data_IF_474760405455
#
_entry.id   IF_474760405455
#
_cell.length_a   1.000
_cell.length_b   1.000
_cell.length_c   1.000
_cell.angle_alpha   90.00
_cell.angle_beta   90.00
_cell.angle_gamma   90.00
#
_symmetry.space_group_name_H-M   'P 1'
#
loop_
_entity.id
_entity.type
_entity.pdbx_description
1 polymer ?
#
# COMPACT_ATOMS: atom_id res chain seq x y z
N UNK A 1 -42.83 -7.31 -12.39
CA UNK A 1 -42.10 -5.88 -12.13
C UNK A 1 -40.99 -6.24 -13.20
N UNK A 2 -40.81 -5.52 -14.61
CA UNK A 2 -40.05 -5.56 -15.65
C UNK A 2 -38.46 -4.90 -15.24
N UNK A 3 -37.53 -4.98 -15.10
CA UNK A 3 -36.12 -4.68 -14.46
C UNK A 3 -35.75 -4.24 -16.31
N UNK A 4 -35.35 -3.37 -16.55
CA UNK A 4 -34.67 -2.85 -17.74
C UNK A 4 -33.13 -2.26 -17.72
N UNK A 5 -32.39 -2.82 -18.69
CA UNK A 5 -30.74 -2.61 -18.62
C UNK A 5 -30.08 -2.10 -19.73
N UNK A 6 -29.16 -1.44 -19.68
CA UNK A 6 -28.31 -0.38 -20.31
C UNK A 6 -27.99 -1.67 -21.56
N UNK A 7 -27.52 -1.37 -23.10
CA UNK A 7 -27.16 -2.22 -23.96
C UNK A 7 -28.53 -2.99 -24.93
N UNK A 8 -29.69 -2.97 -24.37
CA UNK A 8 -30.64 -3.97 -24.77
C UNK A 8 -30.80 -4.09 -26.46
N UNK A 9 -30.99 -5.08 -27.30
CA UNK A 9 -30.63 -5.40 -28.60
C UNK A 9 -30.81 -3.97 -29.30
N UNK A 10 -29.73 -3.52 -29.73
CA UNK A 10 -29.95 -2.18 -30.90
C UNK A 10 -29.36 -3.14 -31.63
N UNK A 11 -29.89 -2.64 -33.27
CA UNK A 11 -28.90 -3.18 -34.53
C UNK A 11 -27.97 -2.68 -34.86
N UNK A 12 -26.74 -2.19 -34.05
CA UNK A 12 -25.56 -1.66 -34.66
C UNK A 12 -24.47 -2.46 -33.47
N UNK A 13 -23.44 -2.30 -34.25
CA UNK A 13 -22.67 -3.57 -33.84
C UNK A 13 -21.69 -3.05 -32.46
N UNK A 14 -20.79 -4.57 -31.96
CA UNK A 14 -20.48 -4.51 -30.92
C UNK A 14 -19.39 -3.59 -30.63
N UNK A 15 -18.58 -2.71 -31.69
CA UNK A 15 -18.05 -1.72 -31.31
C UNK A 15 -18.44 -0.22 -31.43
N UNK A 16 -19.79 -0.56 -32.05
CA UNK A 16 -20.53 1.17 -31.41
C UNK A 16 -20.98 0.96 -29.52
N UNK A 17 -21.05 0.04 -29.20
CA UNK A 17 -21.45 0.14 -28.02
C UNK A 17 -20.25 0.12 -27.13
N UNK A 18 -19.07 -0.38 -27.43
CA UNK A 18 -17.96 -0.21 -26.83
C UNK A 18 -17.47 1.34 -26.75
N UNK A 19 -17.90 2.42 -28.01
CA UNK A 19 -17.53 3.39 -28.42
C UNK A 19 -18.45 4.54 -27.51
N UNK A 20 -19.74 3.88 -27.11
CA UNK A 20 -20.51 4.68 -25.97
C UNK A 20 -20.20 4.11 -24.48
N UNK A 21 -19.70 3.14 -24.25
CA UNK A 21 -19.52 2.77 -22.97
C UNK A 21 -17.89 3.56 -22.72
N UNK A 22 -16.98 3.32 -23.71
CA UNK A 22 -15.94 4.07 -23.25
C UNK A 22 -16.32 5.88 -22.93
N UNK A 23 -16.86 6.52 -23.03
CA UNK A 23 -17.42 7.92 -23.02
C UNK A 23 -17.59 7.71 -21.33
N UNK A 24 -17.62 6.55 -20.63
CA UNK A 24 -18.23 6.52 -19.14
C UNK A 24 -17.16 6.72 -18.74
N UNK A 25 -16.10 6.25 -19.17
CA UNK A 25 -14.62 6.23 -18.56
C UNK A 25 -13.09 7.14 -18.57
N UNK A 26 -12.77 7.48 -17.67
CA UNK A 26 -11.95 8.38 -17.52
C UNK A 26 -10.83 8.09 -18.73
N UNK A 27 -10.78 9.32 -19.47
CA UNK A 27 -9.70 9.76 -20.77
C UNK A 27 -8.37 10.25 -20.04
N UNK A 28 -7.35 9.16 -20.66
CA UNK A 28 -5.84 9.77 -20.73
C UNK A 28 -5.39 10.35 -21.26
N UNK A 29 -5.95 10.50 -23.17
CA UNK A 29 -5.91 11.70 -24.06
C UNK A 29 -7.50 11.87 -24.74
N UNK A 30 -7.27 12.42 -25.76
CA UNK A 30 -7.89 12.92 -26.27
C UNK A 30 -8.79 11.59 -27.43
N UNK A 31 -8.01 10.37 -27.57
CA UNK A 31 -8.70 9.05 -27.92
C UNK A 31 -8.25 7.60 -26.74
N UNK A 32 -7.82 8.07 -25.86
CA UNK A 32 -7.50 6.78 -24.76
C UNK A 32 -7.93 7.29 -23.33
N UNK A 33 -8.57 6.06 -23.00
CA UNK A 33 -8.88 5.81 -21.20
C UNK A 33 -7.95 5.68 -20.09
N UNK A 34 -8.00 5.90 -19.30
CA UNK A 34 -6.75 5.85 -17.86
C UNK A 34 -7.18 4.02 -17.53
N UNK A 35 -6.64 3.08 -17.80
CA UNK A 35 -6.62 1.52 -17.50
C UNK A 35 -6.75 1.59 -15.86
N UNK A 36 -6.74 1.02 -15.11
CA UNK A 36 -6.89 0.10 -13.86
C UNK A 36 -8.36 -0.33 -13.30
N UNK A 37 -7.80 -0.48 -12.05
CA UNK A 37 -9.49 -1.25 -11.24
C UNK A 37 -10.03 -0.34 -10.89
N UNK A 38 -11.24 -0.52 -10.94
CA UNK A 38 -12.46 0.48 -10.70
C UNK A 38 -12.70 0.90 -9.28
N UNK A 39 -12.67 -0.39 -8.47
CA UNK A 39 -12.32 -0.24 -7.04
C UNK A 39 -11.56 -0.87 -5.90
N UNK A 40 -11.62 -0.96 -5.34
CA UNK A 40 -10.48 -2.01 -4.05
C UNK A 40 -11.42 -3.16 -4.92
N UNK A 41 -10.02 -4.33 -4.65
CA UNK A 41 -10.23 -5.95 -5.56
C UNK A 41 -9.04 -6.20 -5.86
N UNK A 42 -9.16 -7.86 -6.13
CA UNK A 42 -8.34 -8.32 -7.10
C UNK A 42 -6.96 -8.37 -5.89
N UNK A 43 -6.89 -8.89 -4.83
CA UNK A 43 -6.06 -9.43 -3.84
C UNK A 43 -5.65 -10.56 -4.52
N UNK A 44 -4.35 -10.80 -4.18
CA UNK A 44 -3.87 -12.16 -4.53
C UNK A 44 -2.93 -12.49 -2.93
N UNK A 45 -3.73 -13.72 -2.89
CA UNK A 45 -3.97 -14.44 -1.60
C UNK A 45 -2.99 -15.93 -1.72
N UNK A 46 -2.26 -16.53 -0.82
CA UNK A 46 -1.84 -17.51 -1.23
C UNK A 46 -2.71 -18.71 -1.05
N UNK A 47 -2.79 -19.97 -1.92
CA UNK A 47 -3.09 -21.40 -1.83
C UNK A 47 -2.44 -22.62 -1.27
N UNK A 48 -1.13 -22.33 -1.84
CA UNK A 48 -0.09 -23.25 -1.56
C UNK A 48 1.12 -22.82 -1.75
N UNK A 49 1.67 -23.92 -1.83
CA UNK A 49 3.84 -23.52 -2.33
C UNK A 49 3.49 -22.48 -3.37
N UNK A 50 3.10 -23.02 -4.55
CA UNK A 50 3.26 -22.44 -6.07
C UNK A 50 1.84 -21.89 -6.73
N UNK A 51 0.90 -21.57 -5.90
CA UNK A 51 -0.77 -21.63 -6.56
C UNK A 51 -1.15 -20.28 -5.28
N UNK A 52 -1.90 -19.62 -5.71
CA UNK A 52 -2.76 -18.34 -5.10
C UNK A 52 -4.26 -18.39 -5.96
N UNK A 53 -4.35 -17.41 -5.53
CA UNK A 53 -5.46 -16.77 -5.78
C UNK A 53 -6.16 -15.88 -6.25
N UNK A 54 -6.78 -14.96 -6.97
CA UNK A 54 -7.01 -13.68 -7.09
C UNK A 54 -8.45 -13.36 -6.63
N UNK A 55 -9.26 -12.66 -5.81
CA UNK A 55 -10.10 -11.93 -5.43
C UNK A 55 -11.23 -11.58 -6.76
N UNK A 56 -12.34 -11.39 -6.62
CA UNK A 56 -13.41 -10.34 -7.75
C UNK A 56 -12.67 -9.29 -7.65
N UNK A 57 -13.11 -8.66 -8.98
CA UNK A 57 -12.31 -6.96 -9.16
C UNK A 57 -13.08 -6.79 -10.46
N UNK A 58 -13.51 -5.53 -10.33
CA UNK A 58 -13.56 -4.66 -11.62
C UNK A 58 -12.32 -3.97 -12.10
N UNK A 59 -12.29 -3.28 -13.55
CA UNK A 59 -11.41 -2.80 -13.70
C UNK A 59 -11.72 -2.36 -15.13
N UNK A 60 -11.32 -1.35 -15.71
CA UNK A 60 -11.09 -0.56 -17.24
C UNK A 60 -9.80 -1.13 -18.05
N UNK A 61 -9.39 -1.55 -18.68
CA UNK A 61 -8.28 -2.07 -19.94
C UNK A 61 -8.53 -1.23 -21.23
N UNK A 62 -7.46 -0.35 -20.98
CA UNK A 62 -7.18 0.16 -22.64
C UNK A 62 -6.66 -0.40 -23.51
N UNK A 63 -7.19 -1.15 -24.75
CA UNK A 63 -6.75 -1.57 -25.68
C UNK A 63 -5.37 -1.05 -26.41
N UNK A 64 -4.56 -1.35 -26.86
CA UNK A 64 -3.14 -1.35 -26.61
C UNK A 64 -2.59 -2.02 -27.90
N UNK A 65 -3.69 -2.88 -28.24
CA UNK A 65 -3.03 -3.65 -29.16
C UNK A 65 -2.87 -2.93 -30.97
N UNK A 66 -3.72 -1.91 -31.03
CA UNK A 66 -3.13 -0.83 -31.80
C UNK A 66 -3.75 0.24 -31.86
N UNK A 67 -3.48 1.41 -32.38
CA UNK A 67 -4.39 2.76 -32.09
C UNK A 67 -5.78 3.10 -32.19
N UNK A 68 -6.37 2.07 -32.82
CA UNK A 68 -7.90 2.08 -33.00
C UNK A 68 -8.36 1.20 -32.07
N UNK A 69 -7.89 0.45 -31.00
CA UNK A 69 -8.53 -0.29 -30.31
C UNK A 69 -9.08 0.52 -28.86
N UNK A 70 -10.17 0.79 -28.26
CA UNK A 70 -11.06 1.52 -27.48
C UNK A 70 -10.27 0.85 -25.92
N UNK A 71 -11.08 1.24 -25.02
CA UNK A 71 -11.06 1.19 -23.67
C UNK A 71 -12.24 -0.21 -23.05
N UNK A 72 -12.04 -1.22 -22.77
CA UNK A 72 -12.82 -2.06 -22.37
C UNK A 72 -13.20 -2.31 -20.67
N UNK A 73 -14.62 -2.21 -20.28
CA UNK A 73 -15.20 -2.58 -18.85
C UNK A 73 -14.76 -4.30 -19.00
N UNK A 74 -13.85 -4.38 -17.86
CA UNK A 74 -13.45 -6.01 -17.44
C UNK A 74 -13.71 -5.89 -15.71
N UNK A 75 -14.60 -7.24 -15.82
CA UNK A 75 -15.09 -7.89 -14.75
C UNK A 75 -14.34 -9.29 -14.42
N UNK A 76 -13.68 -9.65 -13.20
CA UNK A 76 -13.83 -10.67 -12.61
C UNK A 76 -14.79 -10.96 -11.25
N UNK A 77 -15.39 -11.95 -11.82
CA UNK A 77 -16.69 -11.75 -10.43
C UNK A 77 -16.55 -12.72 -9.77
N UNK A 78 -15.58 -13.66 -9.70
CA UNK A 78 -15.30 -14.78 -8.95
C UNK A 78 -13.98 -14.79 -8.47
N UNK A 79 -13.51 -15.77 -7.72
CA UNK A 79 -12.15 -16.13 -7.36
C UNK A 79 -11.68 -16.36 -8.45
N UNK A 80 -10.21 -16.18 -8.91
CA UNK A 80 -9.66 -17.05 -9.97
C UNK A 80 -8.16 -17.53 -9.46
N UNK A 81 -8.00 -18.95 -10.30
CA UNK A 81 -6.55 -19.27 -9.57
C UNK A 81 -5.37 -19.12 -10.46
N UNK A 82 -4.51 -18.91 -9.24
CA UNK A 82 -2.97 -18.41 -10.27
C UNK A 82 -1.92 -19.12 -9.88
N UNK A 83 -0.98 -20.02 -10.74
CA UNK A 83 -0.01 -21.06 -10.80
C UNK A 83 1.20 -20.32 -11.25
N UNK A 84 1.89 -20.43 -10.50
CA UNK A 84 3.22 -20.02 -10.71
C UNK A 84 3.82 -21.05 -11.14
N UNK A 85 4.85 -21.14 -11.77
CA UNK A 85 5.86 -22.18 -12.56
C UNK A 85 7.22 -22.23 -11.33
N UNK A 86 7.75 -23.61 -11.39
CA UNK A 86 8.71 -23.42 -10.50
C UNK A 86 9.80 -22.61 -10.81
N UNK A 87 10.79 -22.41 -10.09
CA UNK A 87 11.63 -21.51 -10.11
C UNK A 87 12.99 -21.86 -10.71
N UNK A 88 13.73 -21.02 -11.04
CA UNK A 88 15.28 -21.59 -11.49
C UNK A 88 15.73 -22.19 -10.55
N UNK A 89 16.65 -23.26 -11.21
CA UNK A 89 17.84 -23.69 -9.44
C UNK A 89 18.18 -22.92 -9.39
N UNK A 90 18.98 -22.11 -9.55
CA UNK A 90 20.10 -21.15 -9.09
C UNK A 90 19.64 -20.12 -8.85
N UNK A 91 18.92 -18.99 -9.68
CA UNK A 91 18.91 -18.01 -9.56
C UNK A 91 17.43 -17.18 -9.81
N UNK A 92 17.35 -16.45 -8.90
CA UNK A 92 15.79 -15.46 -9.05
C UNK A 92 14.92 -15.14 -9.89
N UNK A 93 13.65 -14.80 -9.94
CA UNK A 93 12.95 -14.34 -11.01
C UNK A 93 12.16 -13.39 -10.56
N UNK A 94 11.39 -12.75 -10.69
CA UNK A 94 10.28 -11.77 -11.10
C UNK A 94 8.87 -12.09 -11.54
N UNK A 95 8.20 -12.61 -11.47
CA UNK A 95 7.09 -12.75 -11.98
C UNK A 95 5.73 -11.72 -11.96
N UNK A 96 4.53 -11.77 -13.33
CA UNK A 96 3.67 -10.57 -13.46
C UNK A 96 2.43 -11.24 -13.72
N UNK A 97 1.64 -11.12 -12.54
CA UNK A 97 0.11 -11.01 -12.45
C UNK A 97 -0.81 -10.47 -13.59
N UNK A 98 -1.22 -10.91 -14.36
CA UNK A 98 -1.79 -9.20 -14.99
C UNK A 98 -3.25 -9.90 -15.67
N UNK A 99 -3.95 -8.89 -15.90
CA UNK A 99 -5.64 -9.02 -16.40
C UNK A 99 -5.25 -8.58 -17.94
N UNK A 100 -5.82 -9.24 -18.86
CA UNK A 100 -5.88 -8.61 -20.26
C UNK A 100 -7.08 -8.99 -21.36
N UNK A 101 -7.37 -8.17 -21.98
CA UNK A 101 -8.44 -8.31 -23.18
C UNK A 101 -7.60 -8.65 -24.26
N UNK A 102 -7.98 -9.57 -24.88
CA UNK A 102 -7.50 -10.27 -26.32
C UNK A 102 -9.05 -10.07 -27.15
N UNK A 103 -8.94 -9.22 -28.07
CA UNK A 103 -9.60 -8.91 -29.38
C UNK A 103 -9.20 -9.05 -30.31
N UNK A 104 -9.66 -10.89 -31.62
CA UNK A 104 -8.42 -10.82 -32.38
C UNK A 104 -8.83 -9.92 -34.02
N UNK A 105 -9.85 -9.18 -34.07
CA UNK A 105 -10.18 -8.15 -34.79
C UNK A 105 -8.85 -7.03 -34.61
N UNK A 106 -8.21 -6.95 -33.98
CA UNK A 106 -7.31 -5.80 -33.42
C UNK A 106 -5.66 -6.23 -33.10
N UNK A 107 -6.14 -7.75 -32.34
CA UNK A 107 -4.61 -8.56 -32.21
C UNK A 107 -4.46 -9.79 -32.82
N UNK A 108 -5.03 -10.21 -33.97
CA UNK A 108 -4.94 -11.41 -34.82
C UNK A 108 -4.74 -12.38 -33.70
N UNK A 109 -5.08 -12.55 -32.45
CA UNK A 109 -4.85 -14.08 -31.59
C UNK A 109 -5.84 -15.77 -31.32
N UNK A 110 -6.67 -14.62 -32.67
CA UNK A 110 -7.98 -15.93 -32.96
C UNK A 110 -8.75 -16.02 -31.62
N UNK A 111 -8.22 -15.06 -30.77
CA UNK A 111 -9.45 -15.25 -29.46
C UNK A 111 -10.13 -13.74 -29.22
N UNK A 112 -11.23 -13.98 -28.27
CA UNK A 112 -12.03 -12.65 -28.04
C UNK A 112 -12.48 -13.00 -26.56
N UNK A 113 -11.80 -12.80 -25.48
CA UNK A 113 -12.16 -13.03 -24.12
C UNK A 113 -11.15 -12.19 -23.22
N UNK A 114 -11.61 -11.85 -21.64
CA UNK A 114 -10.57 -11.57 -21.09
C UNK A 114 -10.08 -13.15 -20.49
N UNK A 115 -8.73 -12.81 -19.92
CA UNK A 115 -8.18 -13.33 -19.02
C UNK A 115 -6.98 -13.11 -18.05
N UNK A 116 -7.02 -13.79 -16.85
CA UNK A 116 -5.85 -13.72 -16.04
C UNK A 116 -5.15 -14.23 -15.82
N UNK A 117 -3.47 -14.04 -16.18
CA UNK A 117 -2.46 -14.92 -16.20
C UNK A 117 -1.19 -14.40 -15.42
N UNK A 118 -0.48 -15.36 -15.12
CA UNK A 118 1.36 -14.88 -15.19
C UNK A 118 2.18 -15.13 -16.32
N UNK A 119 2.81 -13.75 -16.15
CA UNK A 119 3.82 -13.56 -17.25
C UNK A 119 5.34 -14.29 -16.44
N UNK A 120 5.65 -14.99 -16.55
CA UNK A 120 6.97 -15.75 -16.18
C UNK A 120 7.70 -14.87 -16.32
N UNK A 121 8.98 -14.16 -15.37
CA UNK A 121 10.28 -13.59 -15.88
C UNK A 121 11.19 -14.00 -16.43
N UNK A 122 12.63 -13.45 -16.51
CA UNK A 122 13.90 -14.43 -16.99
C UNK A 122 14.46 -14.30 -15.48
N UNK A 123 14.77 -15.54 -15.22
CA UNK A 123 15.96 -15.49 -14.13
C UNK A 123 17.32 -15.07 -14.23
N UNK A 124 17.18 -14.14 -13.37
CA UNK A 124 18.74 -12.69 -12.81
C UNK A 124 19.25 -12.87 -11.77
N UNK A 125 20.87 -12.43 -11.74
CA UNK A 125 21.02 -12.58 -10.23
C UNK A 125 20.38 -10.98 -9.75
N UNK A 126 19.83 -9.72 -10.91
CA UNK A 126 19.13 -8.79 -10.13
C UNK A 126 17.72 -8.89 -11.30
N UNK A 127 16.85 -9.70 -10.94
CA UNK A 127 15.59 -10.04 -11.78
C UNK A 127 14.99 -8.76 -11.43
N UNK A 128 14.34 -8.69 -12.60
CA UNK A 128 13.62 -7.25 -13.39
C UNK A 128 11.99 -7.65 -13.48
N UNK A 129 10.83 -6.86 -13.16
CA UNK A 129 9.27 -7.47 -13.41
C UNK A 129 9.09 -7.58 -15.04
N UNK A 130 9.06 -8.34 -15.58
CA UNK A 130 8.42 -8.03 -16.95
C UNK A 130 7.52 -7.36 -17.56
N UNK A 131 8.03 -6.97 -18.85
CA UNK A 131 6.77 -5.89 -19.52
C UNK A 131 5.24 -6.13 -19.46
N UNK A 132 4.54 -5.23 -19.19
CA UNK A 132 3.01 -5.47 -19.43
C UNK A 132 2.63 -5.59 -20.61
N UNK A 133 2.07 -6.74 -21.41
CA UNK A 133 1.50 -7.27 -22.68
C UNK A 133 0.48 -6.08 -23.05
N UNK A 134 0.75 -6.30 -23.81
CA UNK A 134 -0.60 -5.59 -24.69
C UNK A 134 -2.08 -5.39 -24.06
N UNK A 135 -2.92 -4.55 -24.59
CA UNK A 135 -4.06 -4.66 -24.11
C UNK A 135 -4.18 -5.04 -22.54
N UNK A 136 -2.87 -5.20 -21.91
CA UNK A 136 -3.47 -5.56 -20.28
C UNK A 136 -3.42 -4.59 -19.48
N UNK A 137 -3.64 -4.85 -17.87
CA UNK A 137 -2.96 -3.96 -16.40
C UNK A 137 -2.31 -4.76 -15.90
N UNK A 138 -0.78 -4.97 -15.24
CA UNK A 138 -0.32 -5.08 -13.82
C UNK A 138 -1.36 -5.14 -13.00
N UNK A 139 -1.31 -6.25 -11.76
CA UNK A 139 -1.96 -6.45 -10.65
C UNK A 139 -1.26 -6.78 -9.77
N UNK A 140 -0.32 -7.80 -10.02
CA UNK A 140 0.34 -8.29 -9.21
C UNK A 140 2.24 -8.85 -9.64
N UNK A 141 3.45 -8.29 -8.35
CA UNK A 141 4.86 -8.84 -8.91
C UNK A 141 4.72 -9.69 -7.72
N UNK A 142 5.12 -10.89 -8.33
CA UNK A 142 5.77 -12.03 -7.29
C UNK A 142 7.17 -12.46 -7.56
N UNK A 143 8.05 -12.61 -6.28
CA UNK A 143 9.23 -12.60 -6.21
C UNK A 143 9.45 -14.07 -6.47
N UNK A 144 9.75 -14.89 -6.94
CA UNK A 144 10.34 -16.45 -7.11
C UNK A 144 11.76 -16.33 -6.56
N UNK A 145 11.77 -16.93 -5.73
CA UNK A 145 13.34 -17.32 -5.30
C UNK A 145 13.78 -18.72 -6.15
N UNK A 146 15.21 -18.68 -5.94
CA UNK A 146 16.15 -19.97 -6.39
C UNK A 146 15.53 -20.65 -5.81
N UNK A 147 15.52 -22.07 -6.87
CA UNK A 147 14.90 -23.67 -6.31
C UNK A 147 13.67 -23.29 -6.09
N UNK A 148 12.89 -22.51 -5.74
CA UNK A 148 11.32 -22.36 -5.36
C UNK A 148 10.71 -23.63 -6.03
N UNK A 149 9.94 -24.09 -5.67
CA UNK A 149 8.79 -25.19 -6.06
C UNK A 149 8.11 -26.16 -5.44
N UNK A 150 6.85 -26.40 -5.89
CA UNK A 150 6.13 -27.37 -4.74
C UNK A 150 6.50 -28.33 -3.65
N UNK A 151 8.02 -29.02 -3.60
CA UNK A 151 8.41 -29.97 -2.73
C UNK A 151 9.48 -29.08 -2.50
N UNK A 152 10.13 -27.88 -2.67
CA UNK A 152 11.28 -27.14 -1.73
C UNK A 152 10.43 -25.75 -1.43
N UNK A 153 9.95 -25.53 -0.55
CA UNK A 153 9.71 -24.16 0.31
C UNK A 153 8.60 -23.67 -0.47
N UNK A 154 8.67 -23.82 -1.79
CA UNK A 154 7.88 -22.76 -2.58
C UNK A 154 7.84 -20.90 -2.62
N UNK A 155 7.41 -20.44 -2.71
CA UNK A 155 6.95 -19.04 -2.92
C UNK A 155 6.68 -18.46 -1.70
N UNK A 156 7.82 -17.41 -1.28
CA UNK A 156 8.15 -16.71 0.44
C UNK A 156 6.59 -15.53 0.18
N UNK A 157 5.43 -16.36 0.27
CA UNK A 157 4.35 -15.30 0.11
C UNK A 157 4.33 -14.32 1.23
N UNK A 158 4.52 -14.22 2.44
CA UNK A 158 4.85 -12.95 2.89
C UNK A 158 5.32 -11.55 2.75
N UNK A 159 6.17 -12.34 1.86
CA UNK A 159 7.22 -10.82 1.21
C UNK A 159 7.31 -11.00 0.03
N UNK A 160 7.07 -11.64 -0.62
CA UNK A 160 6.79 -12.10 -2.62
C UNK A 160 6.26 -11.28 -3.15
N UNK A 161 5.26 -10.50 -2.82
CA UNK A 161 3.51 -9.65 -3.41
C UNK A 161 4.89 -8.43 -2.97
N UNK A 162 4.51 -7.21 -5.08
CA UNK A 162 4.82 -6.13 -4.63
C UNK A 162 3.06 -5.86 -5.48
N UNK A 163 2.36 -4.73 -4.48
CA UNK A 163 1.31 -4.62 -5.70
C UNK A 163 1.71 -3.51 -6.96
N UNK A 164 1.26 -3.53 -7.73
CA UNK A 164 0.67 -3.22 -8.99
C UNK A 164 -0.29 -2.88 -9.58
N UNK A 165 -1.09 -3.20 -9.03
CA UNK A 165 -2.32 -2.58 -9.33
C UNK A 165 -2.66 -0.61 -9.18
N UNK A 166 -3.34 0.09 -10.77
CA UNK A 166 -3.15 0.90 -10.73
C UNK A 166 -4.99 0.88 -10.88
N UNK A 167 -5.36 2.30 -10.42
CA UNK A 167 -6.60 2.28 -10.33
C UNK A 167 -6.99 3.71 -10.89
N UNK A 168 -8.13 3.55 -11.67
CA UNK A 168 -9.54 4.19 -12.60
C UNK A 168 -10.44 4.68 -12.28
N UNK A 169 -11.03 5.64 -12.28
CA UNK A 169 -12.83 6.27 -12.16
C UNK A 169 -12.73 7.38 -11.22
N UNK A 170 -13.74 7.89 -11.17
CA UNK A 170 -14.29 8.82 -10.02
C UNK A 170 -14.45 8.30 -8.79
N UNK A 171 -13.96 6.66 -8.37
CA UNK A 171 -13.23 6.97 -6.81
C UNK A 171 -12.14 6.53 -6.75
N UNK A 172 -11.14 7.26 -6.34
CA UNK A 172 -10.37 7.22 -5.09
C UNK A 172 -10.34 8.55 -4.35
N UNK A 173 -10.98 7.90 -3.27
CA UNK A 173 -10.23 8.01 -1.73
C UNK A 173 -9.52 7.39 -1.46
N UNK A 174 -8.03 7.32 -1.67
CA UNK A 174 -7.26 6.39 -1.78
C UNK A 174 -7.27 6.89 0.01
N UNK A 175 -7.35 5.68 0.86
CA UNK A 175 -7.79 5.58 2.21
C UNK A 175 -6.83 5.62 3.66
N UNK A 176 -5.42 5.15 2.61
CA UNK A 176 -4.51 4.51 3.07
C UNK A 176 -4.52 3.51 3.55
N UNK A 177 -3.90 2.41 3.48
CA UNK A 177 -3.86 1.32 4.68
C UNK A 177 -2.74 1.50 5.36
N UNK A 178 -3.65 1.13 7.21
CA UNK A 178 -2.48 1.05 8.27
C UNK A 178 -1.80 -0.25 7.81
N UNK A 179 -0.47 0.24 8.44
CA UNK A 179 0.99 -0.79 8.19
C UNK A 179 1.46 -0.50 9.66
N UNK A 180 1.61 -1.60 10.21
CA UNK A 180 2.69 -1.67 11.05
C UNK A 180 4.03 -1.21 10.95
N UNK A 181 4.23 -0.98 12.27
CA UNK A 181 5.99 -0.40 11.58
C UNK A 181 6.33 -0.41 13.36
N UNK A 182 8.06 -0.47 13.56
CA UNK A 182 8.04 -0.55 14.98
C UNK A 182 9.11 1.21 14.86
N UNK A 183 8.83 1.93 15.47
CA UNK A 183 9.69 2.86 15.67
C UNK A 183 10.96 2.96 16.72
N UNK A 184 12.07 3.50 16.03
CA UNK A 184 13.10 3.61 16.79
C UNK A 184 13.01 4.74 17.78
N UNK A 185 12.82 4.57 19.10
CA UNK A 185 13.15 5.27 20.15
C UNK A 185 14.16 5.67 20.89
N UNK A 186 14.31 6.89 21.21
CA UNK A 186 15.97 7.87 21.38
C UNK A 186 15.47 8.80 22.60
N UNK A 187 16.35 8.63 23.71
CA UNK A 187 16.12 9.85 24.91
C UNK A 187 17.37 10.71 24.25
N UNK A 188 17.06 12.35 24.42
CA UNK A 188 18.38 13.42 22.94
C UNK A 188 19.17 13.45 24.77
N UNK A 189 19.19 12.57 26.01
CA UNK A 189 20.43 13.01 27.10
C UNK A 189 21.26 11.68 27.01
N UNK A 190 20.11 10.59 26.12
CA UNK A 190 20.78 8.90 25.91
C UNK A 190 20.51 8.36 27.16
N UNK A 191 20.87 7.12 27.63
CA UNK A 191 20.29 6.23 28.11
C UNK A 191 18.77 5.40 28.12
N UNK A 192 18.34 5.95 27.02
CA UNK A 192 16.82 5.15 26.83
C UNK A 192 16.83 3.35 26.04
N UNK A 193 16.54 2.70 27.00
CA UNK A 193 16.27 1.35 26.52
C UNK A 193 14.90 0.28 26.95
N UNK A 194 14.02 -0.29 26.14
CA UNK A 194 13.24 -0.58 26.16
C UNK A 194 12.96 -1.90 27.21
N UNK A 195 13.80 -2.27 27.28
CA UNK A 195 13.76 -3.43 28.53
C UNK A 195 12.74 -4.54 27.98
N UNK A 196 11.56 -4.96 28.93
CA UNK A 196 10.03 -5.69 28.73
C UNK A 196 8.98 -4.76 28.60
N UNK A 197 9.45 -3.65 27.93
CA UNK A 197 8.07 -2.29 27.67
C UNK A 197 7.73 -2.70 26.38
N UNK A 198 6.66 -1.93 25.80
CA UNK A 198 6.47 -2.11 24.28
C UNK A 198 6.36 -1.26 23.65
N UNK A 199 7.30 -1.40 22.50
CA UNK A 199 6.80 0.13 21.64
C UNK A 199 6.57 -0.42 20.12
N UNK A 200 5.35 0.03 19.59
CA UNK A 200 4.91 0.24 18.50
C UNK A 200 4.16 1.26 17.67
N UNK A 201 4.64 0.68 16.56
CA UNK A 201 3.68 1.93 15.37
C UNK A 201 2.99 1.25 14.68
N UNK A 202 2.32 2.53 13.75
CA UNK A 202 1.08 1.64 12.89
C UNK A 202 0.83 3.18 12.26
N UNK A 203 0.91 3.14 10.85
CA UNK A 203 0.84 4.81 9.99
C UNK A 203 0.46 4.13 9.18
N UNK A 204 -0.67 4.81 8.14
CA UNK A 204 -0.83 5.02 6.91
C UNK A 204 -0.63 6.61 5.67
N UNK A 205 -0.81 6.50 4.47
CA UNK A 205 -0.18 7.15 3.68
C UNK A 205 -1.21 7.56 2.74
N UNK A 206 -1.76 8.85 2.15
CA UNK A 206 -2.36 9.41 1.38
C UNK A 206 -1.85 10.26 0.27
N UNK A 207 -1.27 9.72 -0.82
CA UNK A 207 -0.47 10.95 -1.65
C UNK A 207 0.91 11.37 -1.15
N UNK A 208 0.73 12.32 -0.48
CA UNK A 208 1.96 12.92 0.61
C UNK A 208 1.48 13.35 2.27
N UNK A 209 0.46 12.91 2.53
CA UNK A 209 -0.02 13.03 3.69
C UNK A 209 -0.17 11.83 4.23
N UNK A 210 1.04 11.83 5.71
CA UNK A 210 1.49 10.85 6.43
C UNK A 210 0.74 10.68 8.05
N UNK A 211 0.07 10.06 8.10
CA UNK A 211 -0.80 9.83 9.36
C UNK A 211 -0.08 8.60 10.29
N UNK A 212 0.40 8.56 11.37
CA UNK A 212 1.51 7.74 12.20
C UNK A 212 0.59 7.81 13.77
N UNK A 213 0.67 6.73 14.16
CA UNK A 213 0.65 6.79 15.45
C UNK A 213 1.60 5.32 16.36
N UNK A 214 2.11 6.02 17.25
CA UNK A 214 3.00 5.65 18.31
C UNK A 214 2.57 5.11 19.35
N UNK A 215 2.81 4.33 20.31
CA UNK A 215 2.74 3.72 21.43
C UNK A 215 3.69 3.39 22.57
N UNK A 216 4.63 3.80 23.05
CA UNK A 216 5.40 3.19 24.28
C UNK A 216 4.52 3.08 25.62
N UNK A 217 4.65 2.02 25.93
CA UNK A 217 4.48 1.60 27.38
C UNK A 217 5.72 0.84 27.84
N UNK A 218 6.25 2.11 29.49
CA UNK A 218 7.46 1.52 29.66
C UNK A 218 6.92 0.08 30.85
N UNK A 219 7.71 -0.84 30.76
CA UNK A 219 8.11 -1.97 31.72
C UNK A 219 9.02 -1.77 32.67
N UNK A 220 8.84 -2.47 34.08
CA UNK A 220 9.94 -2.93 35.17
C UNK A 220 11.26 -2.46 34.73
N UNK A 221 11.63 -2.91 33.77
CA UNK A 221 12.94 -2.86 32.88
C UNK A 221 13.43 -1.98 32.21
N UNK A 222 12.40 -0.99 32.23
CA UNK A 222 12.66 -0.06 30.86
C UNK A 222 13.45 0.90 31.65
N UNK A 223 14.51 1.85 31.13
CA UNK A 223 14.88 2.74 30.69
C UNK A 223 15.05 3.48 30.55
N UNK A 224 13.96 4.63 30.84
CA UNK A 224 13.49 6.29 30.43
C UNK A 224 14.86 6.83 29.51
N UNK A 225 15.67 6.82 30.13
CA UNK A 225 17.37 7.41 30.02
C UNK A 225 17.44 9.00 30.59
N UNK A 226 17.51 10.21 29.62
CA UNK A 226 17.37 11.45 29.82
C UNK A 226 17.15 12.57 28.89
N UNK A 227 16.68 13.69 29.47
CA UNK A 227 16.32 14.63 28.38
C UNK A 227 14.62 13.95 27.29
N UNK A 228 14.83 14.56 26.60
CA UNK A 228 13.43 14.49 25.87
C UNK A 228 13.20 13.55 24.65
N UNK A 229 12.14 12.61 24.65
CA UNK A 229 12.04 11.43 23.94
C UNK A 229 11.72 12.19 22.11
N UNK A 230 12.23 11.19 21.64
CA UNK A 230 11.56 11.38 20.12
C UNK A 230 11.89 10.00 19.08
N UNK A 231 10.88 9.83 18.52
CA UNK A 231 9.96 8.49 18.08
C UNK A 231 10.48 8.86 16.36
N UNK A 232 11.46 7.56 15.70
CA UNK A 232 10.98 7.99 14.37
C UNK A 232 9.69 7.69 13.07
N UNK A 233 9.71 8.42 12.61
CA UNK A 233 8.43 8.56 11.03
C UNK A 233 8.85 7.26 10.27
N UNK A 234 8.16 7.03 9.63
CA UNK A 234 8.33 6.25 8.15
C UNK A 234 8.59 7.19 7.25
N UNK A 235 8.60 7.87 6.97
CA UNK A 235 8.85 9.16 5.89
C UNK A 235 9.53 10.51 6.92
N UNK A 236 10.53 10.69 6.06
CA UNK A 236 11.05 11.68 6.48
C UNK A 236 10.35 13.42 6.33
N UNK A 237 9.93 14.49 7.40
CA UNK A 237 8.66 15.77 7.29
C UNK A 237 9.19 16.57 5.91
N UNK A 238 8.43 16.79 5.18
CA UNK A 238 8.52 18.10 4.47
C UNK A 238 9.52 19.33 4.60
N UNK A 239 9.94 20.39 3.77
CA UNK A 239 10.48 20.85 4.08
C UNK A 239 9.46 22.44 4.12
N UNK A 240 9.43 23.02 5.15
CA UNK A 240 8.44 23.58 5.26
C UNK A 240 8.85 25.36 5.81
N UNK A 241 8.17 26.34 5.45
CA UNK A 241 8.70 27.66 5.76
C UNK A 241 8.59 28.12 7.61
N UNK A 242 7.44 27.49 7.91
CA UNK A 242 7.20 27.41 8.92
C UNK A 242 7.88 26.46 10.19
N UNK A 243 8.74 25.57 9.92
CA UNK A 243 9.67 24.85 10.85
C UNK A 243 8.78 23.68 11.33
N UNK A 244 7.70 23.37 11.04
CA UNK A 244 6.60 22.05 11.23
C UNK A 244 6.08 21.67 9.97
N UNK A 245 6.37 20.18 9.74
CA UNK A 245 5.66 19.59 8.60
C UNK A 245 4.49 19.11 9.32
N UNK A 246 4.00 18.76 10.30
CA UNK A 246 2.53 18.25 10.98
C UNK A 246 2.80 18.34 12.33
N UNK A 247 1.39 18.37 12.80
CA UNK A 247 1.04 18.54 14.20
C UNK A 247 -0.13 17.47 14.54
N UNK A 248 -0.48 17.02 16.26
CA UNK A 248 -0.85 15.90 16.28
C UNK A 248 -1.65 16.52 17.70
N UNK A 249 -1.94 14.87 18.34
CA UNK A 249 -2.12 14.62 19.38
C UNK A 249 -1.34 13.89 20.05
N UNK A 250 -0.50 13.69 21.72
CA UNK A 250 -0.13 13.10 22.56
C UNK A 250 -0.58 12.99 23.26
N UNK A 251 -1.06 11.95 24.37
CA UNK A 251 -1.21 11.87 25.16
C UNK A 251 -0.46 10.81 26.01
N UNK A 252 0.04 10.93 27.88
CA UNK A 252 0.33 10.53 28.84
C UNK A 252 -0.34 9.79 29.66
N UNK A 253 -0.17 8.43 30.02
CA UNK A 253 -1.20 8.06 30.95
C UNK A 253 -0.25 7.54 31.87
N UNK A 254 -0.89 8.18 33.42
CA UNK A 254 0.06 7.47 34.30
C UNK A 254 -0.85 6.34 34.89
N UNK A 255 -0.05 5.03 35.31
CA UNK A 255 -0.74 3.77 35.20
C UNK A 255 -1.46 4.17 36.76
N UNK A 256 -3.31 3.80 36.66
CA UNK A 256 -3.73 4.39 38.05
C UNK A 256 -3.17 5.66 38.85
N UNK A 257 -3.37 6.11 37.98
CA UNK A 257 -3.55 8.10 38.65
C UNK A 257 -3.93 8.49 37.00
N UNK A 258 -3.94 8.92 36.19
CA UNK A 258 -4.96 9.80 35.29
C UNK A 258 -3.95 9.91 33.98
N UNK A 259 -4.20 10.70 32.90
CA UNK A 259 -3.90 11.01 31.69
C UNK A 259 -3.42 12.85 31.67
N UNK A 260 -2.76 12.51 30.67
CA UNK A 260 -2.03 13.91 30.36
C UNK A 260 -1.89 14.16 29.31
N UNK A 261 -2.55 15.61 28.05
CA UNK A 261 -2.58 16.07 27.39
C UNK A 261 -1.47 16.93 26.61
N UNK A 262 -1.30 16.33 25.29
CA UNK A 262 0.03 16.96 24.86
C UNK A 262 -0.01 17.39 23.07
N UNK A 263 0.54 17.91 22.51
CA UNK A 263 0.70 18.06 21.02
C UNK A 263 2.28 16.89 20.84
N UNK A 264 1.84 16.45 19.61
CA UNK A 264 2.90 15.68 18.75
C UNK A 264 3.18 16.62 17.41
N UNK A 265 4.69 17.00 17.00
CA UNK A 265 5.15 17.84 16.12
C UNK A 265 6.03 16.58 15.50
N UNK A 266 5.94 16.69 14.39
CA UNK A 266 7.22 16.27 13.15
C UNK A 266 7.33 17.80 12.66
N UNK A 267 9.05 17.97 12.57
CA UNK A 267 9.63 19.20 12.58
C UNK A 267 9.48 19.27 10.95
N UNK A 268 9.87 20.87 10.15
CA UNK A 268 10.49 20.75 8.51
C UNK A 268 11.83 19.67 8.82
N UNK A 269 11.66 18.96 7.90
CA UNK A 269 13.12 17.77 7.32
C UNK A 269 13.33 16.91 8.14
N UNK A 270 12.37 16.85 9.32
CA UNK A 270 12.83 15.79 10.22
C UNK A 270 12.01 14.08 10.49
N UNK A 271 12.82 13.71 10.74
CA UNK A 271 12.52 11.94 10.78
C UNK A 271 12.52 11.86 11.97
N UNK A 272 11.29 12.22 12.52
CA UNK A 272 10.91 12.34 14.28
C UNK A 272 9.85 12.77 14.51
N UNK A 273 8.84 12.35 15.37
CA UNK A 273 8.09 13.06 15.60
C UNK A 273 8.54 12.82 17.64
N UNK A 274 8.36 14.17 18.23
CA UNK A 274 8.45 14.88 19.33
C UNK A 274 6.99 14.97 20.13
N UNK A 275 6.64 14.91 21.68
CA UNK A 275 5.55 15.35 22.39
C UNK A 275 5.84 16.85 22.99
N UNK A 276 4.79 17.40 23.44
CA UNK A 276 5.14 18.85 23.95
C UNK A 276 4.12 18.68 24.64
N UNK A 277 4.54 19.30 25.82
CA UNK A 277 3.27 20.02 26.83
C UNK A 277 2.55 21.47 26.97
N UNK A 278 1.49 21.43 26.85
CA UNK A 278 0.48 22.21 26.31
C UNK A 278 0.90 24.11 26.92
N UNK A 279 2.01 24.08 28.18
CA UNK A 279 2.61 25.31 28.70
C UNK A 279 4.09 25.14 28.43
N UNK A 280 4.50 26.06 27.71
CA UNK A 280 6.37 26.63 27.44
C UNK A 280 6.71 25.06 26.08
N UNK A 281 5.91 25.21 25.39
CA UNK A 281 6.87 23.92 24.30
C UNK A 281 7.73 22.99 25.15
N UNK A 282 8.02 22.69 26.51
CA UNK A 282 8.36 21.23 26.96
C UNK A 282 8.40 20.07 26.42
N UNK A 283 9.18 19.58 25.69
CA UNK A 283 9.44 18.18 25.04
C UNK A 283 9.07 17.23 26.45
N UNK A 284 8.33 16.36 25.82
CA UNK A 284 8.26 15.42 27.16
C UNK A 284 9.68 14.58 27.29
N UNK A 285 9.61 13.38 28.05
CA UNK A 285 10.72 13.22 29.15
C UNK A 285 10.82 12.40 30.08
N UNK A 286 11.14 11.93 30.30
CA UNK A 286 11.93 11.47 32.38
C UNK A 286 11.89 12.52 33.42
N UNK A 287 12.51 13.81 32.40
CA UNK A 287 12.71 14.79 33.56
C UNK A 287 12.18 16.10 33.48
N UNK A 288 11.05 15.96 31.95
CA UNK A 288 10.72 17.00 31.29
C UNK A 288 9.31 17.23 31.63
N UNK A 289 8.92 16.50 32.16
CA UNK A 289 7.08 16.01 32.14
C UNK A 289 6.46 15.26 30.71
N UNK A 290 5.29 15.06 30.96
CA UNK A 290 4.36 15.63 31.80
C UNK A 290 4.09 15.27 32.89
N UNK A 291 4.62 13.86 33.26
CA UNK A 291 4.49 13.11 34.24
C UNK A 291 5.78 12.54 34.72
N UNK A 292 5.49 11.84 36.05
CA UNK A 292 7.06 11.08 36.77
C UNK A 292 6.49 9.79 36.20
N UNK A 293 7.08 9.26 35.06
CA UNK A 293 7.20 8.06 34.28
C UNK A 293 7.98 6.90 35.52
N UNK A 294 6.74 6.19 35.24
CA UNK A 294 7.01 4.53 35.87
C UNK A 294 6.72 3.44 35.03
N UNK A 295 6.36 2.50 35.83
CA UNK A 295 6.06 1.12 35.13
C UNK A 295 4.33 0.96 35.17
N UNK A 296 4.25 0.54 33.68
CA UNK A 296 3.29 0.87 33.19
C UNK A 296 2.73 1.74 32.80
N UNK A 297 2.96 3.12 32.63
CA UNK A 297 3.00 4.55 31.95
C UNK A 297 3.22 4.13 30.59
N UNK A 298 2.19 4.87 30.03
CA UNK A 298 2.57 4.99 28.49
C UNK A 298 2.22 6.54 27.86
N UNK A 299 3.03 6.81 26.87
CA UNK A 299 3.33 7.61 25.89
C UNK A 299 2.65 7.06 24.70
N UNK A 300 1.08 8.02 23.98
CA UNK A 300 0.70 7.92 22.76
C UNK A 300 0.84 8.91 22.00
N UNK A 301 1.28 9.15 20.57
CA UNK A 301 1.27 9.69 19.69
C UNK A 301 0.67 9.76 18.84
N UNK A 302 -0.33 10.55 18.05
CA UNK A 302 -0.90 10.38 16.75
C UNK A 302 -0.26 11.83 16.03
N UNK A 303 -0.11 12.06 14.64
CA UNK A 303 0.39 12.61 14.25
C UNK A 303 -0.01 13.04 12.60
N UNK A 304 -0.81 13.77 12.06
CA UNK A 304 -0.30 13.81 10.60
C UNK A 304 0.20 15.07 9.88
N UNK A 305 1.06 14.75 8.76
CA UNK A 305 2.21 15.47 8.47
C UNK A 305 1.97 15.33 6.58
N UNK A 306 2.89 16.24 6.40
CA UNK A 306 3.23 16.38 5.05
C UNK A 306 4.91 15.73 4.74
N UNK A 307 4.85 14.29 4.11
CA UNK A 307 6.15 13.97 3.98
C UNK A 307 6.78 14.21 2.78
N UNK A 308 8.17 13.96 3.01
CA UNK A 308 9.22 14.87 1.44
C UNK A 308 8.66 13.77 0.61
N UNK A 309 9.07 14.38 -0.71
CA UNK A 309 8.89 13.88 -2.12
C UNK A 309 9.71 12.44 -2.27
#
# INVERSE_FOLDING_TARGET
MAIRVGFQKSGITPEDHRHYASTAIPPAAALTSTSGLTTAGGALVSTGAMTATISAFRATIQGTSNSLQSAYPFVNDATAAITITDGHATLPRQDLVVAQVRDNPYDSSGQQDGRIYVVAGTAAASPVAPPVPTSAIPLWEVRVNAGANAGNGGVVWGSALTDRRTYTGWSRIDTGAWTSYTPTWTASGGGASLGNGTLAGRWMRVGRLITVRTTLVLGSTTSAGSGYWSFSVPVVGATTTAGQAGLGSALATDAGVGVHHGVAMVGSAEAVVIAFSNAEDTPWGPASGPITWGNGDSCTLMVSYEGAT
#
